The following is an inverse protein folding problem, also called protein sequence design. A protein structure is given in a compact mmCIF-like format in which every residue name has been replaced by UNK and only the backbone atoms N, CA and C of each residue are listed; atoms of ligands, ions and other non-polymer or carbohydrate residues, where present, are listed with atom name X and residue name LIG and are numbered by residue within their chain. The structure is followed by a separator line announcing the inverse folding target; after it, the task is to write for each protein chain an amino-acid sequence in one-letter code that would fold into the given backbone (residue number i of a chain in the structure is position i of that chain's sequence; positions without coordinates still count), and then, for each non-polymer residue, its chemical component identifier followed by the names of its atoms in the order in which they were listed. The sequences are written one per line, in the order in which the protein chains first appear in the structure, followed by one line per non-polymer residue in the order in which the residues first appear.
data_IF_850557314898
#
_entry.id   IF_850557314898
#
_cell.length_a   1.000
_cell.length_b   1.000
_cell.length_c   1.000
_cell.angle_alpha   90.00
_cell.angle_beta   90.00
_cell.angle_gamma   90.00
#
_symmetry.space_group_name_H-M   'P 1'
#
loop_
_entity.id
_entity.type
_entity.pdbx_description
1 polymer ?
#
# COMPACT_ATOMS: atom_id res chain seq x y z
N UNK A 1 5.27 -8.76 -9.86
CA UNK A 1 4.94 -7.35 -8.53
C UNK A 1 3.76 -7.76 -7.51
N UNK A 2 4.65 -8.10 -6.15
CA UNK A 2 4.13 -8.19 -5.35
C UNK A 2 3.77 -7.00 -4.43
N UNK A 3 2.56 -6.09 -4.13
CA UNK A 3 2.95 -4.80 -3.59
C UNK A 3 1.70 -5.16 -1.86
N UNK A 4 2.53 -5.17 -0.38
CA UNK A 4 1.61 -5.00 0.19
C UNK A 4 1.27 -3.81 0.88
N UNK A 5 -0.14 -3.95 1.99
CA UNK A 5 -0.99 -3.34 2.54
C UNK A 5 -0.17 -2.10 3.91
N UNK A 6 -0.89 -1.54 3.93
CA UNK A 6 -1.03 -0.55 5.18
C UNK A 6 -0.54 -1.37 6.48
N UNK A 7 0.60 -1.13 7.32
CA UNK A 7 1.18 -1.25 8.79
C UNK A 7 1.37 -2.76 9.17
N UNK A 8 1.90 -3.46 7.74
CA UNK A 8 2.35 -4.58 7.43
C UNK A 8 3.74 -4.50 6.66
N UNK A 9 4.21 -5.54 5.91
CA UNK A 9 5.18 -5.52 5.18
C UNK A 9 5.34 -6.73 4.14
N UNK A 10 6.26 -6.87 3.31
CA UNK A 10 6.78 -7.82 2.25
C UNK A 10 6.46 -9.19 2.83
N UNK A 11 7.10 -9.81 4.15
CA UNK A 11 6.92 -10.78 4.16
C UNK A 11 5.58 -11.44 4.92
N UNK A 12 4.69 -10.62 4.95
CA UNK A 12 3.35 -11.25 5.04
C UNK A 12 2.55 -11.88 4.19
N UNK A 13 3.25 -11.58 3.06
CA UNK A 13 2.67 -11.98 1.25
C UNK A 13 3.98 -13.29 1.04
N UNK A 14 4.91 -13.64 1.90
CA UNK A 14 5.69 -14.98 1.34
C UNK A 14 4.67 -16.06 1.02
N UNK A 15 3.88 -16.72 1.28
CA UNK A 15 3.39 -17.57 1.59
C UNK A 15 2.70 -17.45 -0.30
N UNK A 16 2.19 -16.42 -0.64
CA UNK A 16 1.43 -16.02 -1.86
C UNK A 16 2.61 -15.87 -2.94
N UNK A 17 4.13 -15.33 -2.76
CA UNK A 17 5.61 -15.32 -3.50
C UNK A 17 5.62 -16.47 -3.56
N UNK A 18 5.99 -17.72 -2.80
CA UNK A 18 6.26 -18.79 -3.04
C UNK A 18 5.16 -19.75 -3.64
N UNK A 19 4.04 -19.64 -3.45
CA UNK A 19 3.04 -20.09 -4.18
C UNK A 19 3.06 -19.81 -5.64
N UNK A 20 3.11 -18.37 -5.95
CA UNK A 20 3.71 -18.09 -7.72
C UNK A 20 4.47 -18.96 -8.21
N UNK A 21 5.98 -18.76 -7.51
CA UNK A 21 7.00 -19.22 -7.95
C UNK A 21 7.04 -21.05 -8.34
N UNK A 22 6.31 -21.61 -7.22
CA UNK A 22 5.87 -22.59 -7.65
C UNK A 22 5.06 -23.08 -9.01
N UNK A 23 4.51 -21.95 -9.31
CA UNK A 23 3.47 -21.98 -10.89
C UNK A 23 4.56 -21.88 -11.42
N UNK A 24 5.84 -21.44 -11.45
CA UNK A 24 7.02 -21.19 -12.75
C UNK A 24 6.77 -19.01 -12.89
N UNK A 25 5.95 -18.61 -12.07
CA UNK A 25 5.90 -17.18 -12.29
C UNK A 25 6.94 -16.98 -11.23
N UNK A 26 7.88 -15.60 -12.35
CA UNK A 26 8.86 -14.99 -11.50
C UNK A 26 7.93 -13.59 -10.64
N UNK A 27 8.67 -13.73 -9.06
CA UNK A 27 8.13 -13.10 -8.22
C UNK A 27 8.73 -12.33 -7.55
N UNK A 28 8.73 -11.23 -7.40
CA UNK A 28 9.03 -10.32 -7.12
C UNK A 28 8.39 -9.59 -5.65
N UNK A 29 8.70 -8.85 -4.56
CA UNK A 29 7.89 -7.94 -3.49
C UNK A 29 9.16 -7.37 -3.33
N UNK A 30 8.30 -6.04 -2.41
CA UNK A 30 8.82 -4.86 -1.64
C UNK A 30 8.59 -4.24 -0.50
N UNK A 31 9.10 -3.75 0.35
CA UNK A 31 9.07 -2.95 1.29
C UNK A 31 8.00 -1.41 1.09
N UNK A 32 7.00 -0.94 1.27
CA UNK A 32 6.81 0.74 0.85
C UNK A 32 7.43 1.45 2.05
N UNK A 33 7.88 2.23 1.21
CA UNK A 33 8.22 3.46 2.89
C UNK A 33 7.43 3.68 3.75
N UNK A 34 8.23 3.89 4.58
CA UNK A 34 7.45 3.53 6.29
C UNK A 34 7.17 2.22 7.02
N UNK A 35 7.39 1.50 6.01
CA UNK A 35 7.12 -0.08 6.43
C UNK A 35 8.08 -1.19 6.61
N UNK A 36 8.21 -2.28 7.13
CA UNK A 36 8.88 -3.22 7.33
C UNK A 36 10.14 -3.05 8.78
N UNK A 37 11.38 -3.09 8.55
CA UNK A 37 11.98 -3.51 9.08
C UNK A 37 12.94 -2.14 9.54
N UNK A 38 12.60 -0.82 9.00
CA UNK A 38 12.86 0.46 8.99
C UNK A 38 13.03 1.03 10.30
N UNK A 39 13.58 2.16 10.76
CA UNK A 39 13.57 3.01 12.60
C UNK A 39 12.63 3.93 12.69
N UNK A 40 12.15 4.45 11.61
CA UNK A 40 10.72 5.40 11.14
C UNK A 40 9.56 4.66 10.72
N UNK A 41 9.24 3.31 11.46
CA UNK A 41 7.68 3.11 10.79
C UNK A 41 6.36 4.33 10.50
N UNK A 42 5.99 4.34 9.96
CA UNK A 42 4.60 4.62 9.95
C UNK A 42 4.66 6.03 9.42
N UNK A 43 5.79 6.76 8.62
CA UNK A 43 6.28 8.02 8.85
C UNK A 43 6.40 8.16 7.40
N UNK A 44 5.74 9.20 6.20
CA UNK A 44 6.79 9.57 4.65
C UNK A 44 7.02 10.92 4.93
N UNK A 45 8.07 11.53 4.41
CA UNK A 45 7.97 13.00 4.12
C UNK A 45 6.92 13.40 2.70
N UNK A 46 7.06 12.67 2.05
CA UNK A 46 6.41 13.02 0.73
C UNK A 46 5.31 11.38 -0.23
N UNK A 47 4.94 11.30 -0.88
CA UNK A 47 3.86 10.49 -1.84
C UNK A 47 5.14 9.90 -2.86
N UNK A 48 6.04 10.73 -3.36
CA UNK A 48 6.50 10.38 -3.90
C UNK A 48 8.06 9.41 -3.81
N UNK A 49 7.82 9.08 -2.59
CA UNK A 49 9.11 7.93 -2.06
C UNK A 49 8.49 6.73 -1.91
N UNK A 50 6.81 6.68 -2.29
CA UNK A 50 5.90 5.29 -2.83
C UNK A 50 6.12 5.09 -4.31
N UNK A 51 6.13 6.51 -4.74
CA UNK A 51 5.91 6.11 -6.03
C UNK A 51 7.46 5.23 -6.64
N UNK A 52 8.75 6.10 -6.09
CA UNK A 52 10.19 6.01 -6.28
C UNK A 52 10.15 4.42 -6.07
N UNK A 53 9.87 3.98 -4.60
CA UNK A 53 9.99 1.99 -4.49
C UNK A 53 9.38 1.66 -5.69
N UNK A 54 8.08 1.97 -5.86
CA UNK A 54 7.51 1.22 -6.62
C UNK A 54 8.15 0.83 -8.27
N UNK A 55 8.57 2.07 -8.53
CA UNK A 55 9.07 2.26 -10.42
C UNK A 55 10.43 1.44 -10.01
N UNK A 56 11.11 1.39 -8.98
CA UNK A 56 12.59 1.03 -8.68
C UNK A 56 12.32 -0.63 -8.72
N UNK A 57 11.50 -1.07 -8.07
CA UNK A 57 10.29 -2.82 -8.03
C UNK A 57 10.40 -2.88 -9.07
N UNK A 58 9.55 -2.25 -10.12
CA UNK A 58 8.58 -2.37 -11.48
C UNK A 58 9.87 -2.86 -12.32
N UNK A 59 11.35 -1.81 -12.24
CA UNK A 59 12.26 -2.15 -13.11
C UNK A 59 12.73 -3.45 -13.40
N UNK A 60 12.73 -4.16 -12.44
CA UNK A 60 13.51 -5.26 -11.91
C UNK A 60 12.40 -6.30 -13.33
N UNK A 61 11.01 -6.19 -14.10
CA UNK A 61 10.31 -7.15 -14.24
C UNK A 61 9.90 -6.35 -16.02
N UNK A 62 10.49 -4.95 -15.48
CA UNK A 62 10.06 -4.53 -17.40
C UNK A 62 10.34 -4.38 -18.59
N UNK A 63 11.52 -5.76 -18.66
CA UNK A 63 12.09 -6.47 -19.73
C UNK A 63 11.02 -7.68 -19.79
N UNK A 64 10.18 -8.34 -19.05
CA UNK A 64 9.61 -9.39 -19.00
C UNK A 64 8.18 -9.27 -20.06
N UNK A 65 7.62 -10.75 -20.35
CA UNK A 65 6.94 -10.44 -21.30
C UNK A 65 5.32 -10.47 -21.43
N UNK A 66 4.97 -10.48 -19.75
CA UNK A 66 4.23 -10.18 -19.25
C UNK A 66 4.34 -9.68 -17.77
N UNK A 67 3.98 -8.84 -17.18
CA UNK A 67 4.35 -7.77 -16.62
C UNK A 67 2.68 -7.94 -15.39
N UNK A 68 2.62 -8.06 -14.45
CA UNK A 68 1.90 -8.47 -13.68
C UNK A 68 1.87 -7.71 -12.20
N UNK A 69 0.93 -6.82 -11.82
CA UNK A 69 1.13 -6.13 -10.32
C UNK A 69 -0.26 -6.99 -9.54
N UNK A 70 0.28 -7.56 -7.89
CA UNK A 70 -0.62 -8.05 -7.36
C UNK A 70 -0.58 -7.16 -5.97
N UNK A 71 -1.11 -6.19 -5.64
CA UNK A 71 -1.10 -5.32 -4.77
C UNK A 71 -2.42 -5.23 -3.78
N UNK A 72 -2.02 -5.35 -2.41
CA UNK A 72 -3.17 -5.50 -1.42
C UNK A 72 -3.28 -4.21 -0.51
N UNK A 73 -4.83 -3.66 -0.68
CA UNK A 73 -4.90 -2.50 0.56
C UNK A 73 -4.44 -0.96 0.01
N UNK A 74 -3.35 -0.53 0.88
CA UNK A 74 -2.75 0.22 0.58
C UNK A 74 -1.89 0.23 -0.66
N UNK A 75 -1.32 -0.90 -1.09
CA UNK A 75 -0.08 -1.19 -1.57
C UNK A 75 -1.24 -1.04 -3.42
N UNK A 76 -2.42 -1.20 -3.15
CA UNK A 76 -3.45 -0.59 -4.24
C UNK A 76 -3.31 0.50 -4.45
N UNK A 77 -3.99 1.30 -3.79
CA UNK A 77 -3.39 2.66 -3.94
C UNK A 77 -2.36 3.81 -4.87
N UNK A 78 -1.17 3.03 -4.20
CA UNK A 78 0.29 3.09 -4.58
C UNK A 78 0.55 2.72 -5.89
N UNK A 79 0.10 1.78 -6.62
CA UNK A 79 0.23 0.81 -7.68
C UNK A 79 -0.80 1.76 -8.66
N UNK A 80 -2.09 1.93 -8.43
CA UNK A 80 -2.58 2.72 -9.25
C UNK A 80 -2.44 3.99 -9.45
N UNK A 81 -1.48 4.53 -8.61
CA UNK A 81 -0.99 6.02 -7.93
C UNK A 81 -0.31 6.05 -9.26
N UNK A 82 1.14 5.23 -9.16
CA UNK A 82 1.63 5.11 -10.28
C UNK A 82 1.80 4.84 -11.61
N UNK A 83 0.33 4.67 -11.87
CA UNK A 83 0.20 3.67 -13.38
C UNK A 83 -0.56 5.23 -13.77
N UNK A 84 -1.17 5.85 -12.77
CA UNK A 84 -2.20 7.12 -13.59
C UNK A 84 -0.96 8.24 -13.71
N UNK A 85 0.07 8.12 -13.19
CA UNK A 85 1.17 9.63 -13.27
C UNK A 85 1.91 8.40 -14.46
N UNK A 86 1.99 7.59 -15.16
CA UNK A 86 2.69 6.82 -16.03
C UNK A 86 3.88 6.59 -15.95
N UNK A 87 4.45 6.21 -14.30
CA UNK A 87 5.19 6.08 -14.37
C UNK A 87 5.76 4.67 -14.55
N UNK A 88 4.84 3.38 -14.53
CA UNK A 88 4.92 2.26 -14.54
C UNK A 88 3.99 1.55 -15.61
N UNK A 89 3.86 0.59 -16.22
CA UNK A 89 2.76 0.41 -17.58
C UNK A 89 2.45 -1.45 -17.02
N UNK A 90 2.50 -2.22 -16.39
CA UNK A 90 1.49 -3.31 -15.88
C UNK A 90 0.82 -3.67 -17.03
N UNK A 91 1.25 -5.10 -17.68
CA UNK A 91 0.17 -6.04 -18.69
C UNK A 91 -1.73 -6.40 -17.62
N UNK A 92 -1.43 -6.37 -16.37
CA UNK A 92 -2.14 -6.74 -15.94
C UNK A 92 -1.98 -6.41 -14.31
N UNK A 93 -3.27 -6.19 -13.47
CA UNK A 93 -3.31 -5.68 -12.37
C UNK A 93 -4.23 -6.49 -11.43
N UNK A 94 -4.01 -7.00 -10.32
CA UNK A 94 -4.57 -7.82 -9.52
C UNK A 94 -4.42 -7.02 -8.03
N UNK A 95 -6.30 -6.57 -7.53
CA UNK A 95 -6.04 -5.48 -6.52
C UNK A 95 -6.52 -6.83 -5.53
N UNK A 96 -6.64 -6.57 -4.23
CA UNK A 96 -7.14 -6.91 -3.25
C UNK A 96 -7.46 -5.93 -1.66
N UNK A 97 -8.72 -6.22 -2.22
CA UNK A 97 -9.47 -5.14 -1.11
C UNK A 97 -8.73 -3.86 -1.04
N UNK A 98 -8.96 -3.18 -2.16
CA UNK A 98 -8.28 -1.28 -2.53
C UNK A 98 -8.61 -0.32 -1.80
N UNK A 99 -7.52 0.41 -1.21
CA UNK A 99 -7.66 1.58 0.06
C UNK A 99 -7.95 2.64 -0.67
N UNK A 100 -8.97 2.93 -1.36
CA UNK A 100 -9.39 3.88 -2.32
C UNK A 100 -9.96 5.10 -1.73
N UNK A 101 -10.73 4.69 -0.28
CA UNK A 101 -11.43 5.60 0.84
C UNK A 101 -11.26 4.91 1.91
N UNK A 102 -11.19 5.93 3.17
CA UNK A 102 -11.40 5.76 4.32
C UNK A 102 -12.60 5.82 4.74
N UNK A 103 -13.78 6.30 4.04
CA UNK A 103 -15.29 6.24 4.51
C UNK A 103 -15.35 7.36 5.57
N UNK A 104 -13.88 8.32 6.05
CA UNK A 104 -14.29 9.08 7.19
C UNK A 104 -15.48 10.52 6.80
N UNK A 105 -16.02 10.84 7.62
CA UNK A 105 -16.56 12.52 7.23
C UNK A 105 -15.51 13.40 7.08
N UNK A 106 -15.85 14.35 5.73
CA UNK A 106 -15.28 15.19 5.25
C UNK A 106 -14.49 16.05 6.81
N UNK A 107 -15.54 16.78 7.41
CA UNK A 107 -14.64 17.18 8.74
C UNK A 107 -13.33 16.51 9.66
N UNK A 108 -13.24 15.63 9.76
CA UNK A 108 -12.52 14.40 10.43
C UNK A 108 -11.17 14.58 9.06
N UNK A 109 -11.28 14.61 7.75
CA UNK A 109 -10.26 14.15 6.53
C UNK A 109 -9.68 15.92 7.02
N UNK A 110 -10.24 16.58 6.92
CA UNK A 110 -9.87 18.48 6.73
C UNK A 110 -8.97 18.47 8.11
N UNK A 111 -9.44 18.02 9.31
CA UNK A 111 -8.89 18.14 10.77
C UNK A 111 -7.64 17.55 10.57
N UNK A 112 -7.92 16.67 10.24
CA UNK A 112 -6.54 15.17 9.83
C UNK A 112 -5.24 16.08 9.04
N UNK A 113 -5.57 17.29 8.17
CA UNK A 113 -5.08 18.00 6.87
C UNK A 113 -4.68 18.74 7.89
N UNK A 114 -5.57 19.79 8.95
CA UNK A 114 -4.61 20.73 9.81
C UNK A 114 -3.47 20.34 10.19
N UNK A 115 -3.84 19.41 11.24
CA UNK A 115 -3.36 18.63 11.88
C UNK A 115 -1.39 18.39 11.40
N UNK A 116 -1.55 17.96 10.13
CA UNK A 116 -0.20 17.52 9.46
C UNK A 116 0.19 18.43 9.01
N UNK A 117 -0.35 19.49 8.89
CA UNK A 117 0.30 21.04 8.71
C UNK A 117 1.30 21.69 9.97
N UNK A 118 0.73 21.31 11.31
CA UNK A 118 1.19 21.88 12.34
C UNK A 118 1.76 20.99 13.03
N UNK A 119 1.17 19.65 13.36
CA UNK A 119 1.99 18.39 13.90
C UNK A 119 2.12 17.55 13.22
N UNK A 120 2.89 17.34 12.09
CA UNK A 120 3.63 16.65 10.98
C UNK A 120 3.36 15.22 11.36
N UNK A 121 4.71 15.26 12.40
CA UNK A 121 5.16 14.23 13.79
C UNK A 121 4.25 13.47 14.20
N UNK A 122 3.16 14.08 15.04
CA UNK A 122 2.05 13.46 15.79
C UNK A 122 1.46 11.75 15.22
N UNK A 123 1.46 11.68 15.71
CA UNK A 123 1.00 9.70 15.76
C UNK A 123 -0.43 10.13 15.74
N UNK A 124 -1.26 9.29 15.08
CA UNK A 124 -2.75 8.67 15.49
C UNK A 124 -2.47 6.90 15.30
N UNK A 125 -3.44 6.38 16.04
CA UNK A 125 -3.64 4.90 16.25
C UNK A 125 -4.02 4.37 14.81
N UNK A 126 -3.90 3.43 14.88
CA UNK A 126 -4.24 2.47 13.35
C UNK A 126 -5.53 2.18 14.02
N UNK A 127 -6.81 1.97 12.84
CA UNK A 127 -8.37 1.73 13.39
C UNK A 127 -7.91 -0.30 13.06
N UNK A 128 -7.15 -0.79 12.42
CA UNK A 128 -6.84 -2.47 12.56
C UNK A 128 -7.04 -2.68 13.80
N UNK A 129 -8.26 -3.73 14.32
CA UNK A 129 -8.39 -4.20 15.48
C UNK A 129 -8.39 -6.07 15.34
N UNK A 130 -8.08 -6.54 16.20
CA UNK A 130 -8.50 -8.11 16.42
C UNK A 130 -10.08 -8.55 15.94
N UNK A 131 -11.20 -7.37 15.15
CA UNK A 131 -12.42 -8.19 15.23
C UNK A 131 -12.44 -8.02 13.62
N UNK A 132 -11.87 -7.07 13.10
CA UNK A 132 -12.03 -6.63 11.83
C UNK A 132 -10.77 -6.90 10.55
N UNK A 133 -9.39 -7.87 11.35
CA UNK A 133 -8.63 -8.30 10.46
C UNK A 133 -9.22 -9.43 9.79
N UNK A 134 -9.23 -10.69 10.25
CA UNK A 134 -9.66 -11.85 10.05
C UNK A 134 -10.41 -12.60 10.94
N UNK A 135 -11.30 -13.58 10.44
CA UNK A 135 -11.92 -14.53 11.14
C UNK A 135 -10.99 -15.42 11.41
N UNK A 136 -9.48 -15.73 10.66
CA UNK A 136 -8.99 -16.80 11.35
C UNK A 136 -8.11 -16.28 11.94
N UNK A 137 -8.22 -17.11 13.38
CA UNK A 137 -7.04 -16.63 14.12
C UNK A 137 -5.68 -17.03 14.59
N UNK A 138 -5.12 -17.88 13.82
CA UNK A 138 -3.85 -17.88 13.06
C UNK A 138 -3.24 -16.69 12.90
N UNK A 139 -4.42 -16.38 11.60
CA UNK A 139 -3.70 -15.07 10.90
C UNK A 139 -3.37 -13.63 11.39
N UNK A 140 -4.66 -13.79 12.76
CA UNK A 140 -4.86 -12.52 13.50
C UNK A 140 -3.73 -12.15 14.81
N UNK A 141 -3.48 -13.43 15.33
CA UNK A 141 -2.46 -13.73 16.31
C UNK A 141 -1.03 -13.69 15.71
N UNK A 142 -0.68 -13.95 14.33
CA UNK A 142 0.54 -13.41 13.65
C UNK A 142 0.76 -12.16 13.28
N UNK A 143 -0.29 -11.22 12.97
CA UNK A 143 -0.44 -9.90 13.00
C UNK A 143 -0.25 -9.04 13.89
N UNK A 144 -0.68 -9.16 14.88
CA UNK A 144 -0.48 -8.59 16.26
C UNK A 144 0.64 -8.88 17.16
N UNK A 145 1.59 -10.08 16.49
CA UNK A 145 2.87 -10.45 17.54
C UNK A 145 3.61 -10.32 16.39
N UNK A 146 3.60 -10.13 15.18
CA UNK A 146 4.83 -9.28 14.47
C UNK A 146 5.46 -8.23 14.96
N UNK A 147 6.84 -7.96 15.26
CA UNK A 147 7.78 -7.21 15.21
C UNK A 147 7.66 -5.67 14.13
N UNK A 148 7.64 -6.21 13.25
CA UNK A 148 7.40 -5.48 11.61
C UNK A 148 5.97 -4.94 11.71
N UNK A 149 5.12 -5.27 11.90
CA UNK A 149 4.42 -4.77 12.13
C UNK A 149 4.14 -3.51 12.78
N UNK A 150 3.20 -2.32 12.12
CA UNK A 150 3.08 -1.13 13.09
C UNK A 150 1.75 -0.81 13.97
N UNK A 151 1.59 0.08 14.40
CA UNK A 151 0.42 0.59 15.10
C UNK A 151 -0.22 1.65 15.13
N UNK A 152 0.58 2.95 14.52
CA UNK A 152 0.26 3.96 14.66
C UNK A 152 0.47 4.95 13.25
N UNK A 153 -0.04 5.55 12.43
CA UNK A 153 1.02 6.41 11.34
C UNK A 153 1.11 7.89 12.07
N UNK A 154 1.66 8.55 11.15
CA UNK A 154 1.85 10.23 11.46
C UNK A 154 0.64 10.90 11.05
N UNK A 155 0.22 12.05 11.35
CA UNK A 155 -0.55 12.63 10.48
C UNK A 155 -0.16 13.50 9.44
N UNK A 156 1.30 13.35 8.85
CA UNK A 156 1.46 13.54 7.82
C UNK A 156 1.54 12.35 6.69
N UNK A 157 1.51 11.13 7.24
CA UNK A 157 1.48 10.16 6.46
C UNK A 157 0.42 9.80 6.07
N UNK A 158 -1.32 10.15 7.43
CA UNK A 158 -2.64 9.89 6.61
C UNK A 158 -2.99 11.04 5.73
N UNK A 159 -2.65 11.99 5.85
CA UNK A 159 -2.64 13.50 4.94
C UNK A 159 -2.25 13.18 3.62
N UNK A 160 -1.34 12.25 3.14
CA UNK A 160 -0.24 12.28 1.95
C UNK A 160 -1.35 10.85 1.49
N UNK A 161 -1.71 10.22 2.62
CA UNK A 161 -2.83 8.80 1.69
C UNK A 161 -3.98 9.48 1.35
N UNK A 162 -4.89 10.69 2.13
CA UNK A 162 -5.93 11.25 1.83
C UNK A 162 -5.41 12.11 0.63
N UNK A 163 -4.63 12.63 0.21
CA UNK A 163 -4.07 13.39 -1.22
C UNK A 163 -4.33 12.61 -2.04
N UNK A 164 -3.88 11.53 -1.59
CA UNK A 164 -3.87 10.22 -3.00
C UNK A 164 -5.03 9.86 -3.50
N UNK A 165 -5.76 9.21 -2.35
CA UNK A 165 -7.15 8.83 -2.52
C UNK A 165 -8.07 9.39 -3.22
N UNK A 166 -7.94 10.38 -3.11
CA UNK A 166 -8.54 11.89 -3.98
C UNK A 166 -8.10 12.11 -5.42
N UNK A 167 -6.47 11.91 -5.53
CA UNK A 167 -6.25 12.03 -6.53
C UNK A 167 -6.62 10.87 -7.92
N UNK A 168 -6.44 9.76 -7.41
CA UNK A 168 -6.93 8.03 -7.55
C UNK A 168 -8.62 8.08 -8.03
N UNK A 169 -8.97 8.83 -7.59
CA UNK A 169 -10.69 8.90 -7.67
C UNK A 169 -10.75 9.69 -8.84
N UNK A 170 -10.34 11.12 -8.78
CA UNK A 170 -10.76 11.96 -9.87
C UNK A 170 -9.81 11.36 -10.95
N UNK A 171 -9.02 10.38 -11.41
CA UNK A 171 -8.61 9.95 -12.55
C UNK A 171 -8.74 8.46 -13.02
N UNK A 172 -9.72 7.83 -11.97
CA UNK A 172 -9.69 6.28 -11.94
C UNK A 172 -10.25 6.21 -13.88
N UNK A 173 -10.87 6.99 -14.00
CA UNK A 173 -11.89 6.15 -15.40
C UNK A 173 -10.68 6.32 -16.53
N UNK A 174 -9.45 7.22 -16.15
CA UNK A 174 -7.78 6.87 -17.29
C UNK A 174 -7.05 5.44 -17.04
N UNK A 175 -7.83 4.94 -16.12
CA UNK A 175 -7.13 3.92 -15.56
C UNK A 175 -7.26 2.16 -17.03
N UNK A 176 -6.73 1.97 -17.57
CA UNK A 176 -6.86 1.29 -18.73
C UNK A 176 -6.22 0.13 -18.85
N UNK A 177 -5.30 -0.50 -18.08
CA UNK A 177 -5.24 -1.94 -18.02
C UNK A 177 -6.13 -2.50 -17.69
N UNK A 178 -6.36 -3.89 -17.77
CA UNK A 178 -7.37 -4.58 -17.50
C UNK A 178 -6.96 -5.39 -15.97
N UNK A 179 -7.87 -4.81 -15.44
CA UNK A 179 -7.97 -5.23 -13.63
C UNK A 179 -9.02 -6.12 -13.21
N UNK A 180 -8.50 -6.80 -12.17
CA UNK A 180 -9.66 -7.92 -11.50
C UNK A 180 -9.42 -7.04 -9.77
N UNK A 181 -10.61 -7.19 -9.47
CA UNK A 181 -10.96 -6.81 -7.93
C UNK A 181 -11.35 -7.41 -7.39
#
# INVERSE_FOLDING_TARGET
LVVHGLFEHEGRHKDNVEWLKNLGIETYSLNLPGHGGIKEKGHIETWDENIEVIVNAYSKIENKDVKIIFAHSYGSLVSVSAILREKIDPDYLILSAPHFDDNYPKFVKNMSGAMAKVFPKLRAPSPVNKRNLSTDKETVDSYFNDPLVFRSLTFKFGNEITVEQNFVNENIEKLKIPTLV
#
